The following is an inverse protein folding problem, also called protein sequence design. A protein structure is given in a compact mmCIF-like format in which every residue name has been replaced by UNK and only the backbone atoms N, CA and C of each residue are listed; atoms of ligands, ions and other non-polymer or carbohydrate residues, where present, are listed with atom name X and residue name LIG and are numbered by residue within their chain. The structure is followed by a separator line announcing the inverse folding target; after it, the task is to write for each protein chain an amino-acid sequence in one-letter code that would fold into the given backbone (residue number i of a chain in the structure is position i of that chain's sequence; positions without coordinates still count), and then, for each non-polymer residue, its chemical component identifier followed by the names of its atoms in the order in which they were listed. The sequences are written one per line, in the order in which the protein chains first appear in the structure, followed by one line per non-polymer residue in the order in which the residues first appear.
data_IF_180893994586
#
_entry.id   IF_180893994586
#
_cell.length_a   1.000
_cell.length_b   1.000
_cell.length_c   1.000
_cell.angle_alpha   90.00
_cell.angle_beta   90.00
_cell.angle_gamma   90.00
#
_symmetry.space_group_name_H-M   'P 1'
#
loop_
_entity.id
_entity.type
_entity.pdbx_description
1 polymer ?
#
# COMPACT_ATOMS: atom_id res chain seq x y z
N UNK A 1 -21.54 -75.98 -31.20
CA UNK A 1 -20.34 -75.72 -31.07
C UNK A 1 -19.87 -74.65 -31.64
N UNK A 2 -19.44 -73.18 -30.61
CA UNK A 2 -18.50 -71.76 -30.62
C UNK A 2 -19.55 -71.08 -31.65
N UNK A 3 -19.77 -69.76 -31.02
CA UNK A 3 -19.15 -68.72 -30.08
C UNK A 3 -18.56 -68.12 -30.88
N UNK A 4 -19.76 -66.69 -30.77
CA UNK A 4 -19.12 -65.63 -31.46
C UNK A 4 -18.79 -64.46 -29.62
N UNK A 5 -17.44 -63.98 -30.55
CA UNK A 5 -16.48 -63.14 -29.36
C UNK A 5 -17.80 -61.74 -29.68
N UNK A 6 -17.90 -61.02 -28.42
CA UNK A 6 -18.23 -59.63 -28.73
C UNK A 6 -17.09 -58.89 -27.70
N UNK A 7 -16.34 -57.57 -28.60
CA UNK A 7 -15.20 -57.38 -28.05
C UNK A 7 -16.26 -55.86 -27.43
N UNK A 8 -16.20 -55.79 -26.19
CA UNK A 8 -16.26 -54.47 -25.56
C UNK A 8 -15.44 -53.23 -25.81
N UNK A 9 -15.74 -52.09 -26.52
CA UNK A 9 -14.78 -50.65 -26.67
C UNK A 9 -14.84 -50.23 -25.61
N UNK A 10 -13.60 -49.96 -24.78
CA UNK A 10 -14.04 -49.34 -23.67
C UNK A 10 -13.34 -47.54 -23.48
N UNK A 11 -14.07 -46.35 -23.29
CA UNK A 11 -14.14 -45.36 -23.71
C UNK A 11 -13.33 -44.97 -22.59
N UNK A 12 -11.78 -44.60 -22.15
CA UNK A 12 -11.05 -44.15 -21.02
C UNK A 12 -11.68 -42.27 -21.48
N UNK A 13 -12.22 -41.94 -21.08
CA UNK A 13 -12.27 -40.60 -20.14
C UNK A 13 -11.82 -40.16 -19.75
N UNK A 14 -9.88 -39.42 -20.02
CA UNK A 14 -9.30 -38.79 -19.12
C UNK A 14 -10.13 -37.53 -18.96
N UNK A 15 -10.75 -37.37 -17.96
CA UNK A 15 -11.15 -35.87 -16.80
C UNK A 15 -9.86 -35.16 -16.88
N UNK A 16 -9.05 -34.78 -17.63
CA UNK A 16 -8.08 -33.29 -16.83
C UNK A 16 -8.81 -32.79 -15.70
N UNK A 17 -8.80 -33.23 -14.26
CA UNK A 17 -9.24 -32.44 -13.04
C UNK A 17 -7.80 -31.13 -13.07
N UNK A 18 -8.02 -30.13 -14.00
CA UNK A 18 -7.26 -29.02 -13.52
C UNK A 18 -7.25 -28.62 -12.17
N UNK A 19 -6.29 -29.20 -11.02
CA UNK A 19 -6.30 -27.92 -9.88
C UNK A 19 -5.63 -26.88 -9.98
N UNK A 20 -6.74 -25.81 -9.73
CA UNK A 20 -6.24 -24.42 -9.76
C UNK A 20 -5.54 -23.85 -8.88
N UNK A 21 -4.18 -24.59 -9.01
CA UNK A 21 -3.03 -24.05 -7.75
C UNK A 21 -2.95 -22.45 -7.86
N UNK A 22 -4.30 -21.86 -6.76
CA UNK A 22 -3.69 -20.45 -6.06
C UNK A 22 -2.59 -20.55 -5.62
N UNK A 23 -1.38 -19.72 -6.56
CA UNK A 23 -0.36 -19.39 -5.44
C UNK A 23 -0.34 -18.23 -4.72
N UNK A 24 0.12 -18.39 -3.67
CA UNK A 24 -0.25 -17.63 -2.23
C UNK A 24 -0.18 -15.90 -3.15
N UNK A 25 -0.69 -15.21 -2.67
CA UNK A 25 -0.30 -13.60 -3.23
C UNK A 25 1.14 -12.79 -2.96
N UNK A 26 1.92 -12.69 -4.21
CA UNK A 26 3.14 -12.10 -3.84
C UNK A 26 3.09 -10.86 -4.26
N UNK A 27 3.41 -10.33 -3.12
CA UNK A 27 3.53 -8.78 -3.11
C UNK A 27 5.31 -8.45 -3.40
N UNK A 28 4.93 -8.20 -4.82
CA UNK A 28 6.77 -7.85 -5.54
C UNK A 28 7.46 -6.43 -5.39
N UNK A 29 7.76 -5.49 -4.42
CA UNK A 29 8.38 -4.26 -4.93
C UNK A 29 9.12 -4.32 -5.86
N UNK A 30 8.71 -3.70 -6.69
CA UNK A 30 9.72 -3.29 -7.56
C UNK A 30 10.60 -2.29 -8.18
N UNK A 31 10.05 -1.05 -7.33
CA UNK A 31 10.86 0.43 -7.63
C UNK A 31 10.86 0.99 -5.97
N UNK A 32 12.09 0.93 -5.13
CA UNK A 32 12.12 2.17 -3.95
C UNK A 32 12.54 3.01 -4.38
N UNK A 33 11.55 4.55 -3.70
CA UNK A 33 11.37 5.71 -3.97
C UNK A 33 11.52 6.89 -2.61
N UNK A 34 11.84 5.61 -2.06
CA UNK A 34 11.74 6.66 -0.16
C UNK A 34 12.39 7.25 -0.16
N UNK A 35 12.36 8.43 0.33
CA UNK A 35 12.84 9.66 0.74
C UNK A 35 12.96 10.58 1.56
N UNK A 36 14.07 11.51 1.95
CA UNK A 36 13.69 12.54 3.32
C UNK A 36 14.52 13.98 2.42
N UNK A 37 14.12 15.14 2.32
CA UNK A 37 14.94 16.16 1.95
C UNK A 37 14.65 17.25 2.94
N UNK A 38 15.35 18.17 3.02
CA UNK A 38 15.71 19.67 4.07
C UNK A 38 16.04 20.47 3.13
N UNK A 39 15.66 21.23 3.19
CA UNK A 39 16.46 22.50 2.23
C UNK A 39 15.87 23.89 3.19
N UNK A 40 17.23 24.89 3.36
CA UNK A 40 17.18 25.87 3.35
C UNK A 40 17.91 26.88 2.53
N UNK A 41 16.95 27.72 1.94
CA UNK A 41 17.24 29.08 0.83
C UNK A 41 17.30 30.56 1.69
N UNK A 42 18.60 31.02 1.07
CA UNK A 42 19.58 30.42 -0.40
C UNK A 42 21.03 29.24 0.31
N UNK A 43 20.89 28.82 1.34
CA UNK A 43 21.99 28.08 2.20
C UNK A 43 21.89 26.63 1.74
N UNK A 44 21.23 25.89 1.03
CA UNK A 44 21.38 24.65 0.01
C UNK A 44 20.41 23.69 0.64
N UNK A 45 20.48 22.40 0.11
CA UNK A 45 19.63 21.38 0.49
C UNK A 45 20.01 19.98 0.79
N UNK A 46 19.96 19.15 1.67
CA UNK A 46 20.27 17.47 2.11
C UNK A 46 19.29 16.90 1.41
N UNK A 47 19.44 15.62 0.65
CA UNK A 47 18.32 14.50 0.50
C UNK A 47 19.73 13.28 1.08
N UNK A 48 18.36 11.98 1.44
CA UNK A 48 18.53 11.02 1.54
C UNK A 48 18.03 10.05 1.06
N UNK A 49 18.23 9.20 0.47
CA UNK A 49 17.31 7.68 -0.34
C UNK A 49 17.78 6.52 0.22
N UNK A 50 16.72 5.77 -0.76
CA UNK A 50 16.70 3.72 -0.33
C UNK A 50 17.33 3.45 0.99
N UNK A 51 16.71 3.66 1.87
CA UNK A 51 17.08 2.94 3.42
C UNK A 51 15.79 2.85 3.95
N UNK A 52 15.95 2.02 5.22
CA UNK A 52 15.14 1.93 6.39
C UNK A 52 14.95 2.46 6.93
N UNK A 53 16.28 3.57 7.46
CA UNK A 53 16.67 4.57 7.97
C UNK A 53 16.61 5.86 7.15
N UNK A 54 16.42 7.18 7.25
CA UNK A 54 16.11 8.17 6.19
C UNK A 54 16.56 8.97 7.43
N UNK A 55 17.73 10.21 7.27
CA UNK A 55 17.31 11.37 7.95
C UNK A 55 17.86 12.51 6.76
N UNK A 56 17.76 13.84 6.89
CA UNK A 56 18.31 14.43 5.97
C UNK A 56 17.90 16.03 6.87
N UNK A 57 18.90 16.76 6.64
CA UNK A 57 18.82 18.49 7.34
C UNK A 57 19.69 18.98 7.36
N UNK A 58 18.99 20.64 6.92
CA UNK A 58 20.11 21.55 6.42
C UNK A 58 19.68 22.80 7.65
N UNK A 59 20.79 23.17 7.50
CA UNK A 59 20.87 24.86 8.25
C UNK A 59 21.42 25.91 7.40
N UNK A 60 21.09 27.26 7.90
CA UNK A 60 21.59 28.69 7.41
C UNK A 60 23.00 28.40 7.41
N UNK A 61 23.42 29.25 6.24
CA UNK A 61 25.16 29.25 5.55
C UNK A 61 25.24 30.73 6.94
N UNK A 62 26.27 30.94 8.10
CA UNK A 62 27.09 32.13 8.75
C UNK A 62 26.44 33.07 8.18
N UNK A 63 25.77 33.85 8.76
CA UNK A 63 25.45 34.99 8.82
C UNK A 63 23.63 35.21 7.74
N UNK A 64 23.13 34.11 7.36
CA UNK A 64 22.09 34.39 6.77
C UNK A 64 20.69 34.13 8.22
N UNK A 65 21.01 33.92 9.19
CA UNK A 65 20.07 33.79 10.69
C UNK A 65 20.24 32.54 10.93
N UNK A 66 19.22 32.23 11.72
CA UNK A 66 18.96 30.66 12.62
C UNK A 66 17.67 30.21 12.73
N UNK A 67 17.70 28.78 12.00
CA UNK A 67 16.77 27.66 11.77
C UNK A 67 17.35 26.39 11.50
N UNK A 68 16.60 25.54 10.66
CA UNK A 68 16.31 24.29 11.07
C UNK A 68 16.08 23.52 10.13
N UNK A 69 15.56 23.35 9.07
CA UNK A 69 14.69 22.09 8.49
C UNK A 69 15.57 20.70 8.52
N UNK A 70 14.31 19.79 9.18
CA UNK A 70 14.52 18.09 9.27
C UNK A 70 13.65 16.97 8.48
N UNK A 71 13.74 16.32 7.96
CA UNK A 71 13.06 15.09 7.95
C UNK A 71 13.58 13.65 8.09
N UNK A 72 12.74 13.39 8.68
CA UNK A 72 13.31 11.89 8.99
C UNK A 72 12.24 10.43 9.08
N UNK A 73 12.64 9.40 8.08
CA UNK A 73 12.05 8.18 7.76
C UNK A 73 12.54 7.07 8.06
N UNK A 74 11.65 6.37 9.16
CA UNK A 74 11.95 5.15 9.35
C UNK A 74 10.84 4.01 8.92
N UNK A 75 10.73 2.91 8.27
CA UNK A 75 10.12 2.18 7.08
C UNK A 75 10.46 0.95 6.93
N UNK A 76 10.00 -0.45 6.99
CA UNK A 76 10.46 -1.49 6.35
C UNK A 76 9.16 -2.34 5.63
N UNK A 77 9.48 -2.60 4.63
CA UNK A 77 8.75 -3.49 3.82
C UNK A 77 9.50 -4.79 3.53
N UNK A 78 9.90 -4.92 4.70
CA UNK A 78 10.83 -6.61 4.52
C UNK A 78 9.85 -7.94 4.44
N UNK A 79 8.90 -7.64 5.01
CA UNK A 79 7.66 -8.60 4.92
C UNK A 79 6.67 -7.93 3.74
N UNK A 80 6.45 -8.56 2.38
CA UNK A 80 6.13 -7.94 1.57
C UNK A 80 4.27 -8.01 1.53
N UNK A 81 3.88 -8.45 2.72
CA UNK A 81 2.41 -8.57 3.26
C UNK A 81 2.10 -7.56 4.24
N UNK A 82 3.41 -7.20 4.60
CA UNK A 82 3.08 -5.71 5.86
C UNK A 82 3.71 -4.74 5.82
N UNK A 83 3.96 -3.89 5.60
CA UNK A 83 4.45 -2.96 5.90
C UNK A 83 4.33 -1.76 6.74
N UNK A 84 5.31 -0.87 7.20
CA UNK A 84 5.40 -0.02 7.69
C UNK A 84 6.03 1.14 7.89
N UNK A 85 5.80 2.31 8.56
CA UNK A 85 6.74 3.29 8.28
C UNK A 85 5.80 4.75 9.29
N UNK A 86 7.25 5.58 9.83
CA UNK A 86 7.19 6.68 10.81
C UNK A 86 8.10 7.48 10.18
N UNK A 87 7.10 8.88 9.80
CA UNK A 87 7.93 10.20 8.33
C UNK A 87 7.41 11.38 9.43
N UNK A 88 8.46 11.63 9.73
CA UNK A 88 8.26 13.45 9.89
C UNK A 88 9.43 14.46 8.90
N UNK A 89 8.47 15.68 9.37
CA UNK A 89 9.01 16.67 8.56
C UNK A 89 8.89 18.41 9.50
N UNK A 90 10.13 18.78 9.99
CA UNK A 90 10.34 19.35 10.84
C UNK A 90 10.97 20.73 10.07
N UNK A 91 10.48 22.00 10.45
CA UNK A 91 11.32 23.14 10.33
C UNK A 91 11.05 24.13 11.41
N UNK A 92 12.21 24.88 11.97
CA UNK A 92 11.98 25.58 12.59
C UNK A 92 12.96 27.37 11.79
N UNK A 93 12.22 28.34 12.32
CA UNK A 93 13.43 29.75 12.14
C UNK A 93 12.72 30.78 12.89
N UNK A 94 14.21 30.95 13.53
CA UNK A 94 14.39 32.07 14.61
C UNK A 94 14.36 33.34 14.40
N UNK A 95 15.31 33.82 13.61
CA UNK A 95 15.53 34.57 12.63
C UNK A 95 16.40 34.81 11.33
N UNK A 96 16.45 35.53 10.27
CA UNK A 96 17.18 36.06 9.37
C UNK A 96 15.87 35.72 7.87
N UNK A 97 16.78 36.00 6.66
CA UNK A 97 15.83 35.27 5.72
C UNK A 97 15.42 33.89 5.42
N UNK A 98 15.06 33.64 4.32
CA UNK A 98 14.90 32.41 3.91
C UNK A 98 13.97 31.20 4.00
N UNK A 99 13.80 30.96 3.07
CA UNK A 99 12.37 29.46 2.71
C UNK A 99 13.32 27.82 3.39
N UNK A 100 12.20 27.58 4.60
CA UNK A 100 12.90 26.38 5.45
C UNK A 100 11.77 25.54 4.97
N UNK A 101 11.85 24.09 4.67
CA UNK A 101 10.96 23.17 3.73
C UNK A 101 11.84 21.75 4.38
N UNK A 102 11.18 21.00 4.71
CA UNK A 102 10.93 19.31 5.07
C UNK A 102 10.41 18.44 4.49
N UNK A 103 10.72 17.34 3.71
CA UNK A 103 10.07 16.79 3.49
C UNK A 103 10.49 14.88 3.53
N UNK A 104 9.41 14.16 4.33
CA UNK A 104 9.76 12.63 4.09
C UNK A 104 8.63 11.98 3.68
N UNK A 105 9.25 11.02 2.61
CA UNK A 105 8.16 10.67 1.44
C UNK A 105 8.52 8.82 1.46
N UNK A 106 7.35 8.68 1.85
CA UNK A 106 7.49 6.78 1.46
C UNK A 106 7.06 6.41 0.18
N UNK A 107 7.71 5.95 -0.52
CA UNK A 107 7.03 6.03 -1.93
C UNK A 107 7.47 4.36 -2.63
N UNK A 108 6.99 3.82 -2.90
CA UNK A 108 7.05 2.30 -3.47
C UNK A 108 5.92 2.00 -4.48
N UNK A 109 6.47 1.26 -5.87
CA UNK A 109 6.14 0.75 -6.41
C UNK A 109 6.14 -0.80 -6.50
N UNK A 110 5.04 -1.45 -6.26
CA UNK A 110 4.79 -3.16 -6.46
C UNK A 110 3.69 -3.56 -7.43
N UNK A 111 3.89 -4.87 -7.32
CA UNK A 111 3.45 -5.87 -8.22
C UNK A 111 2.25 -6.78 -7.53
N UNK A 112 1.18 -7.16 -7.42
CA UNK A 112 0.13 -8.37 -7.32
C UNK A 112 0.20 -8.54 -8.27
N UNK A 113 0.11 -10.45 -7.70
CA UNK A 113 0.68 -11.54 -8.80
C UNK A 113 -0.78 -12.35 -8.63
N UNK A 114 -1.97 -12.24 -7.49
CA UNK A 114 -3.09 -12.89 -7.41
C UNK A 114 -3.69 -12.22 -6.28
N UNK A 115 -5.19 -11.95 -6.35
CA UNK A 115 -5.54 -10.71 -5.96
C UNK A 115 -5.49 -11.17 -4.44
N UNK A 116 -5.55 -9.59 -4.06
CA UNK A 116 -5.23 -9.70 -2.31
C UNK A 116 -6.38 -8.84 -1.40
N UNK A 117 -6.81 -8.77 -0.49
CA UNK A 117 -7.03 -7.72 0.51
C UNK A 117 -6.54 -6.92 0.69
N UNK A 118 -6.10 -5.70 1.15
CA UNK A 118 -5.64 -4.64 1.38
C UNK A 118 -6.24 -4.29 3.20
N UNK A 119 -6.01 -3.96 4.21
CA UNK A 119 -6.41 -2.64 5.52
C UNK A 119 -4.76 -2.28 5.10
N UNK A 120 -4.97 -0.38 5.56
CA UNK A 120 -4.05 0.41 5.85
C UNK A 120 -5.03 1.13 6.74
N UNK A 121 -3.86 1.53 7.85
CA UNK A 121 -4.17 2.17 9.05
C UNK A 121 -2.98 3.46 9.14
N UNK A 122 -3.44 4.82 9.13
CA UNK A 122 -2.70 5.96 9.20
C UNK A 122 -3.13 6.55 10.23
N UNK A 123 -2.10 6.85 10.99
CA UNK A 123 -2.19 8.10 12.06
C UNK A 123 -1.30 9.38 11.49
N UNK A 124 -1.87 10.27 11.44
CA UNK A 124 -1.52 12.07 10.88
C UNK A 124 -1.22 13.08 11.75
N UNK A 125 -0.24 13.66 12.42
CA UNK A 125 -0.03 14.93 12.93
C UNK A 125 0.54 16.03 12.20
N UNK A 126 0.05 17.17 12.82
CA UNK A 126 0.19 18.44 12.48
C UNK A 126 0.87 19.59 13.75
N UNK A 127 1.87 20.28 13.69
CA UNK A 127 1.73 21.13 14.77
C UNK A 127 2.16 22.65 13.56
N UNK A 128 1.57 23.94 14.09
CA UNK A 128 2.28 25.24 13.55
C UNK A 128 1.92 26.44 14.47
N UNK A 129 3.04 26.79 14.50
CA UNK A 129 3.30 28.28 15.32
C UNK A 129 2.77 29.62 14.47
N UNK A 130 3.18 29.47 13.26
CA UNK A 130 3.44 30.51 12.34
C UNK A 130 2.58 30.76 11.84
N UNK A 131 1.50 31.91 11.80
CA UNK A 131 0.08 32.01 10.75
C UNK A 131 0.32 31.35 9.11
N UNK A 132 -0.45 30.83 8.61
CA UNK A 132 -0.51 30.11 7.22
C UNK A 132 -0.49 31.43 6.77
N UNK A 133 0.09 31.54 5.28
CA UNK A 133 0.76 32.68 4.58
C UNK A 133 2.11 33.28 3.99
N UNK A 134 2.63 32.50 5.55
CA UNK A 134 4.12 32.57 5.60
C UNK A 134 4.90 31.63 4.96
N UNK A 135 4.30 30.54 3.71
CA UNK A 135 5.06 29.39 3.79
C UNK A 135 4.26 28.86 2.50
N UNK A 136 4.36 27.49 1.57
CA UNK A 136 3.66 26.91 1.33
C UNK A 136 2.60 25.83 1.83
N UNK A 137 2.50 25.80 2.94
CA UNK A 137 1.53 25.15 3.76
C UNK A 137 2.50 23.65 4.35
N UNK A 138 1.82 23.14 5.23
CA UNK A 138 1.85 21.85 5.41
C UNK A 138 1.22 20.91 5.12
N UNK A 139 1.50 19.56 4.55
CA UNK A 139 1.05 18.57 3.88
C UNK A 139 1.00 17.21 4.56
N UNK A 140 0.24 16.63 4.31
CA UNK A 140 0.37 15.22 4.88
C UNK A 140 -0.88 14.40 4.42
N UNK A 141 -0.61 13.70 3.13
CA UNK A 141 -1.21 12.76 2.18
C UNK A 141 -0.70 11.10 2.31
N UNK A 142 -1.66 10.23 2.07
CA UNK A 142 -1.78 8.94 1.49
C UNK A 142 -2.15 8.68 0.55
N UNK A 143 -1.80 7.82 -0.54
CA UNK A 143 -2.38 7.65 -1.93
C UNK A 143 -2.25 5.80 -1.89
N UNK A 144 -2.97 5.36 -2.65
CA UNK A 144 -2.83 4.13 -3.16
C UNK A 144 -3.00 4.18 -5.01
N UNK A 145 -2.48 4.02 -6.11
CA UNK A 145 -2.91 4.03 -7.13
C UNK A 145 -2.66 3.13 -8.08
N UNK A 146 -3.25 2.96 -9.11
CA UNK A 146 -3.14 1.27 -10.24
C UNK A 146 -2.05 2.18 -10.99
N UNK A 147 -0.43 1.80 -11.36
CA UNK A 147 0.10 2.12 -11.85
C UNK A 147 -0.17 1.76 -13.10
N UNK A 148 -0.17 2.58 -13.83
CA UNK A 148 -0.96 3.07 -15.63
C UNK A 148 0.23 3.50 -16.04
N UNK A 149 1.32 3.92 -15.91
CA UNK A 149 2.91 4.69 -15.92
C UNK A 149 2.58 6.12 -15.20
N UNK A 150 4.12 6.25 -14.98
CA UNK A 150 4.29 8.03 -14.17
C UNK A 150 5.01 8.50 -15.67
N UNK A 151 4.58 9.79 -15.86
CA UNK A 151 4.70 10.59 -16.77
C UNK A 151 6.61 11.41 -16.64
N UNK A 152 6.96 12.17 -17.42
CA UNK A 152 8.15 12.91 -17.78
C UNK A 152 9.20 12.98 -16.12
N UNK A 153 8.06 13.35 -14.79
CA UNK A 153 8.88 13.88 -13.78
C UNK A 153 8.50 13.16 -13.23
N UNK A 154 8.01 11.58 -12.87
CA UNK A 154 7.77 10.59 -12.26
C UNK A 154 6.21 10.82 -11.54
N UNK A 155 5.76 11.42 -11.81
CA UNK A 155 4.26 11.97 -11.08
C UNK A 155 3.27 10.70 -11.83
N UNK A 156 2.74 10.11 -11.19
CA UNK A 156 1.40 8.96 -11.03
C UNK A 156 0.21 10.02 -12.28
N UNK A 157 -0.15 9.41 -13.38
CA UNK A 157 -0.64 9.69 -14.25
C UNK A 157 -2.50 8.99 -14.36
N UNK A 158 -2.61 8.56 -12.91
CA UNK A 158 -3.94 8.04 -12.20
C UNK A 158 -4.79 8.23 -11.51
N UNK A 159 -5.99 9.04 -11.56
CA UNK A 159 -6.64 8.77 -10.71
C UNK A 159 -6.57 8.22 -9.02
N UNK A 160 -6.20 8.18 -8.03
CA UNK A 160 -6.04 8.00 -6.84
C UNK A 160 -7.32 6.63 -6.58
N UNK A 161 -6.95 4.63 -6.54
CA UNK A 161 -8.03 3.88 -6.35
C UNK A 161 -8.87 4.24 -5.18
N UNK A 162 -7.62 4.34 -4.12
CA UNK A 162 -8.15 4.85 -2.72
C UNK A 162 -7.18 6.35 -2.57
N UNK A 163 -8.06 7.18 -1.87
CA UNK A 163 -7.59 8.36 -1.32
C UNK A 163 -7.69 8.35 0.52
N UNK A 164 -6.66 8.13 0.81
CA UNK A 164 -6.73 7.88 2.00
C UNK A 164 -6.81 8.92 3.60
N UNK A 165 -6.59 10.03 2.67
CA UNK A 165 -6.70 11.91 2.97
C UNK A 165 -7.72 12.07 3.04
N UNK A 166 -8.54 12.43 4.14
CA UNK A 166 -9.13 13.72 4.56
C UNK A 166 -7.93 14.80 5.14
N UNK A 167 -8.07 16.22 4.28
CA UNK A 167 -7.32 16.69 4.57
C UNK A 167 -6.95 17.17 6.17
N UNK A 168 -5.62 17.63 6.65
CA UNK A 168 -5.35 18.06 7.65
C UNK A 168 -4.45 19.41 7.56
N UNK A 169 -5.74 20.52 7.24
CA UNK A 169 -5.89 21.73 7.06
C UNK A 169 -5.73 22.84 8.46
N UNK A 170 -4.19 22.77 8.59
CA UNK A 170 -4.39 23.93 10.17
C UNK A 170 -3.77 25.01 9.85
N UNK A 171 -4.77 26.25 10.05
CA UNK A 171 -4.11 27.17 9.85
C UNK A 171 -2.83 28.13 10.87
N UNK A 172 -3.24 27.36 12.59
CA UNK A 172 -2.27 27.78 13.36
C UNK A 172 -2.48 26.64 14.61
N UNK A 173 -1.89 25.59 15.26
CA UNK A 173 -2.01 25.00 16.22
C UNK A 173 -2.02 23.86 15.54
N UNK A 174 -2.51 22.85 16.77
CA UNK A 174 -1.72 21.22 16.38
C UNK A 174 -3.35 20.43 15.86
N UNK A 175 -2.96 19.49 15.37
CA UNK A 175 -3.68 18.60 14.84
C UNK A 175 -3.64 17.40 14.90
N UNK A 176 -4.47 16.27 14.84
CA UNK A 176 -4.28 15.06 14.62
C UNK A 176 -5.41 14.14 13.83
N UNK A 177 -4.98 13.29 13.08
CA UNK A 177 -6.05 12.71 12.31
C UNK A 177 -5.78 11.13 12.40
N UNK A 178 -6.25 9.96 12.33
CA UNK A 178 -6.60 8.83 12.31
C UNK A 178 -7.20 8.88 11.07
N UNK A 179 -7.03 7.48 10.34
CA UNK A 179 -7.28 7.42 8.81
C UNK A 179 -7.29 5.51 8.77
N UNK A 180 -8.00 4.89 8.20
CA UNK A 180 -7.82 3.60 7.61
C UNK A 180 -9.14 3.12 6.79
N UNK A 181 -8.83 2.15 6.24
CA UNK A 181 -9.24 1.83 4.53
C UNK A 181 -8.88 0.50 4.63
N UNK A 182 -10.11 -0.27 4.23
CA UNK A 182 -10.03 -1.49 3.36
C UNK A 182 -10.29 -1.94 2.21
N UNK A 183 -9.85 -3.08 1.54
CA UNK A 183 -10.38 -2.92 -0.28
C UNK A 183 -9.19 -4.02 -0.65
N UNK A 184 -9.73 -3.83 -2.11
CA UNK A 184 -9.49 -5.59 -2.69
C UNK A 184 -8.37 -4.82 -3.87
N UNK A 185 -7.56 -5.42 -4.45
CA UNK A 185 -6.92 -5.52 -5.53
C UNK A 185 -6.48 -6.58 -6.12
N UNK A 186 -6.77 -6.10 -7.28
CA UNK A 186 -6.78 -7.42 -8.71
C UNK A 186 -5.12 -7.81 -8.52
N UNK A 187 -4.76 -8.69 -9.68
CA UNK A 187 -3.70 -9.13 -10.03
C UNK A 187 -3.36 -7.67 -11.01
N UNK A 188 -2.32 -6.99 -10.89
CA UNK A 188 -1.65 -5.56 -11.33
C UNK A 188 -0.30 -4.70 -10.78
N UNK A 189 -0.20 -3.69 -11.41
CA UNK A 189 0.94 -2.97 -10.78
C UNK A 189 0.33 -2.04 -10.16
N UNK A 190 1.05 -1.31 -8.79
CA UNK A 190 0.10 -0.32 -8.19
C UNK A 190 1.70 0.85 -7.42
N UNK A 191 1.28 2.03 -7.08
CA UNK A 191 1.86 2.63 -6.15
C UNK A 191 1.22 3.42 -4.98
N UNK A 192 1.97 2.73 -3.91
CA UNK A 192 1.75 3.80 -2.98
C UNK A 192 2.83 4.60 -2.14
N UNK A 193 2.06 5.76 -1.82
CA UNK A 193 2.44 6.69 -1.27
C UNK A 193 2.25 7.37 0.01
N UNK A 194 2.81 7.56 1.01
CA UNK A 194 2.81 8.35 1.99
C UNK A 194 3.57 9.82 2.22
N UNK A 195 3.73 10.86 2.28
CA UNK A 195 4.36 12.03 2.52
C UNK A 195 4.25 13.04 3.61
N UNK A 196 4.90 13.33 4.44
CA UNK A 196 4.71 14.71 5.00
C UNK A 196 5.73 15.97 4.46
N UNK A 197 5.07 17.03 4.75
CA UNK A 197 5.94 18.28 4.10
C UNK A 197 5.75 19.52 5.07
N UNK A 198 7.05 20.01 5.47
CA UNK A 198 6.43 21.36 6.31
C UNK A 198 7.29 22.04 5.87
N UNK A 199 6.34 23.72 5.71
CA UNK A 199 7.27 24.66 5.54
C UNK A 199 7.05 26.12 5.72
N UNK A 200 8.19 27.08 6.30
CA UNK A 200 8.25 28.31 6.85
C UNK A 200 9.14 29.28 5.58
N UNK A 201 8.34 29.71 4.91
CA UNK A 201 8.92 31.05 4.31
C UNK A 201 9.13 32.51 4.89
N UNK A 202 8.15 32.37 5.96
CA UNK A 202 8.38 34.06 6.74
C UNK A 202 8.15 33.87 8.13
N UNK A 203 8.19 34.89 8.63
CA UNK A 203 8.04 34.81 10.13
C UNK A 203 8.87 33.95 11.28
N UNK A 204 8.59 33.86 12.48
CA UNK A 204 9.76 33.23 13.45
C UNK A 204 8.68 32.16 14.05
N UNK A 205 9.15 31.02 14.12
CA UNK A 205 8.29 29.91 14.59
C UNK A 205 8.81 28.41 14.03
N UNK A 206 7.71 27.50 14.21
CA UNK A 206 8.34 26.06 14.11
C UNK A 206 6.67 26.12 13.20
N UNK A 207 6.80 24.70 12.18
CA UNK A 207 5.77 23.79 11.50
C UNK A 207 6.49 22.31 11.27
N UNK A 208 6.06 21.06 11.81
CA UNK A 208 6.10 19.74 11.47
C UNK A 208 4.88 19.44 11.05
N UNK A 209 5.23 18.13 10.36
CA UNK A 209 3.95 17.06 9.74
C UNK A 209 4.62 16.12 10.25
N UNK A 210 3.86 14.93 10.30
CA UNK A 210 4.13 13.76 10.87
C UNK A 210 3.15 12.31 10.27
N UNK A 211 3.87 11.75 9.87
CA UNK A 211 2.85 10.15 9.66
C UNK A 211 3.54 9.02 10.45
N UNK A 212 2.75 7.90 10.92
CA UNK A 212 3.01 6.60 10.69
C UNK A 212 1.78 6.00 10.28
N UNK A 213 2.38 5.09 9.52
CA UNK A 213 1.51 4.13 9.05
C UNK A 213 1.56 2.79 9.08
N UNK A 214 0.67 1.73 9.26
CA UNK A 214 0.39 0.28 8.32
C UNK A 214 -0.42 -0.22 7.44
N UNK A 215 -0.30 -0.49 6.84
CA UNK A 215 0.03 -1.43 5.07
C UNK A 215 0.16 -2.91 4.78
N UNK A 216 -1.40 -3.64 5.42
CA UNK A 216 -1.16 -4.91 5.32
C UNK A 216 -1.85 -5.30 4.66
N UNK A 217 -1.36 -6.76 3.24
CA UNK A 217 -1.86 -7.12 2.63
C UNK A 217 -2.24 -8.56 3.50
N UNK A 218 -3.77 -9.19 3.38
CA UNK A 218 -4.25 -10.36 3.76
C UNK A 218 -4.51 -10.96 2.62
N UNK A 219 -4.28 -12.22 2.74
CA UNK A 219 -4.84 -13.33 1.18
C UNK A 219 -6.44 -13.25 1.73
N UNK A 220 -7.18 -13.02 0.32
CA UNK A 220 -8.81 -13.32 0.23
C UNK A 220 -9.03 -14.33 1.11
N UNK A 221 -9.62 -14.48 2.03
CA UNK A 221 -9.84 -16.09 2.90
C UNK A 221 -10.78 -16.81 1.36
N UNK A 222 -9.82 -17.61 0.81
CA UNK A 222 -10.33 -18.53 -0.12
C UNK A 222 -10.85 -19.44 0.94
N UNK A 223 -12.18 -20.13 0.83
CA UNK A 223 -12.99 -21.09 0.85
C UNK A 223 -12.10 -22.34 0.83
N UNK A 224 -12.17 -22.87 1.59
CA UNK A 224 -11.76 -24.54 1.72
C UNK A 224 -12.26 -24.26 -0.12
N UNK A 225 -10.80 -24.67 -0.81
CA UNK A 225 -11.65 -25.99 -2.12
C UNK A 225 -12.30 -27.50 -1.80
N UNK A 226 -13.60 -27.19 -1.77
CA UNK A 226 -14.12 -28.61 -1.55
C UNK A 226 -13.05 -29.36 -2.30
N UNK A 227 -13.22 -30.35 -1.04
CA UNK A 227 -12.15 -31.66 -1.74
C UNK A 227 -13.01 -32.51 -2.79
N UNK A 228 -12.65 -32.67 -3.89
CA UNK A 228 -13.53 -34.00 -5.32
C UNK A 228 -13.87 -35.14 -4.42
N UNK A 229 -13.35 -35.29 -3.54
CA UNK A 229 -13.95 -36.62 -2.59
C UNK A 229 -15.88 -36.21 -2.17
N UNK A 230 -15.63 -34.77 -1.84
CA UNK A 230 -17.41 -34.12 -1.11
C UNK A 230 -18.31 -34.37 -2.68
N UNK A 231 -17.71 -33.85 -3.96
CA UNK A 231 -18.40 -34.15 -5.36
C UNK A 231 -19.07 -36.02 -5.73
N UNK A 232 -18.01 -37.15 -5.28
CA UNK A 232 -18.15 -37.85 -5.57
C UNK A 232 -19.45 -38.50 -4.34
N UNK A 233 -19.37 -37.60 -3.27
CA UNK A 233 -20.44 -38.38 -2.58
C UNK A 233 -21.87 -37.77 -2.79
N UNK A 234 -21.77 -36.53 -3.35
CA UNK A 234 -23.51 -36.44 -3.98
C UNK A 234 -23.64 -36.91 -5.14
N UNK A 235 -22.50 -37.49 -6.01
CA UNK A 235 -23.36 -38.07 -7.33
C UNK A 235 -23.22 -39.43 -7.02
N UNK A 236 -22.57 -40.11 -6.46
CA UNK A 236 -22.83 -41.71 -5.54
C UNK A 236 -23.94 -41.12 -4.83
N UNK A 237 -24.49 -40.71 -3.93
CA UNK A 237 -25.52 -40.65 -3.54
C UNK A 237 -27.27 -40.75 -4.67
N UNK A 238 -27.27 -40.08 -6.15
CA UNK A 238 -28.16 -39.67 -6.30
C UNK A 238 -28.31 -41.23 -7.65
N UNK A 239 -27.15 -41.97 -8.05
CA UNK A 239 -27.01 -43.70 -8.26
C UNK A 239 -27.73 -44.37 -7.26
N UNK A 240 -27.86 -44.54 -6.35
CA UNK A 240 -28.53 -44.99 -5.35
C UNK A 240 -30.00 -45.47 -5.54
N UNK A 241 -30.27 -43.80 -5.80
CA UNK A 241 -32.01 -43.69 -5.13
C UNK A 241 -32.87 -44.66 -6.09
N UNK A 242 -32.01 -44.55 -7.27
CA UNK A 242 -33.34 -45.47 -8.08
C UNK A 242 -32.89 -46.83 -8.75
N UNK A 243 -31.88 -47.47 -8.02
CA UNK A 243 -32.25 -48.94 -7.85
C UNK A 243 -33.02 -49.89 -6.80
N UNK A 244 -33.75 -49.15 -6.40
CA UNK A 244 -34.55 -49.87 -4.65
C UNK A 244 -35.91 -49.71 -5.39
N UNK A 245 -36.47 -49.64 -6.41
CA UNK A 245 -37.48 -49.94 -6.85
C UNK A 245 -37.99 -50.79 -7.74
N UNK A 246 -37.56 -51.69 -8.11
CA UNK A 246 -37.23 -53.17 -8.89
C UNK A 246 -37.39 -54.34 -8.16
N UNK A 247 -38.15 -54.42 -7.37
CA UNK A 247 -38.43 -55.91 -7.24
C UNK A 247 -39.40 -56.37 -5.73
N UNK A 248 -40.82 -56.22 -6.08
CA UNK A 248 -41.51 -56.72 -5.77
C UNK A 248 -43.12 -56.95 -6.49
N UNK A 249 -43.28 -58.00 -7.14
CA UNK A 249 -44.48 -58.48 -7.55
C UNK A 249 -44.03 -60.03 -8.01
N UNK A 250 -45.00 -60.70 -7.41
CA UNK A 250 -44.85 -62.35 -7.67
C UNK A 250 -44.70 -63.78 -6.77
N UNK A 251 -45.49 -63.54 -5.91
CA UNK A 251 -46.47 -65.30 -5.68
C UNK A 251 -47.52 -64.68 -5.01
#
# INVERSE_FOLDING_TARGET
MKGFLAGSLAFIVVCAMGAEVFADPIVIITVDRRETAALVTPSGSTVTRASDALLATATPSAGQGSGLSTAALTSSYADPMRWLGIGTATVSRTSGPGNYIAASDFDVDFTVTSPVSYAFDGSFTTSRSVPLGFGNGDEIIALLFRDTGRDEDGEINSEPLANFTEGIGIQNGNGSARRSSTGFLAPGKYAFTTFAVSSIGEGTGTASSGFQFMFDFTPANTAPTPEPASLLLLETGLAGGLAYRRRSALS
#
